data_IF_449764907693
#
_entry.id   IF_449764907693
#
_cell.length_a   1.000
_cell.length_b   1.000
_cell.length_c   1.000
_cell.angle_alpha   90.00
_cell.angle_beta   90.00
_cell.angle_gamma   90.00
#
_symmetry.space_group_name_H-M   'P 1'
#
loop_
_entity.id
_entity.type
_entity.pdbx_description
1 polymer ?
#
# COMPACT_ATOMS: atom_id res chain seq x y z
N UNK A 1 1.60 -18.49 -35.11
CA UNK A 1 1.46 -17.67 -34.23
C UNK A 1 2.18 -18.16 -33.08
N UNK A 2 3.38 -17.72 -32.70
CA UNK A 2 4.16 -17.99 -31.86
C UNK A 2 3.49 -17.52 -30.14
N UNK A 3 3.38 -18.60 -29.20
CA UNK A 3 2.91 -18.12 -28.01
C UNK A 3 4.03 -17.59 -27.33
N UNK A 4 4.19 -16.33 -27.05
CA UNK A 4 5.37 -15.66 -26.35
C UNK A 4 4.80 -15.93 -24.39
N UNK A 5 5.66 -17.27 -24.67
CA UNK A 5 5.60 -17.40 -22.73
C UNK A 5 6.23 -16.53 -22.09
N UNK A 6 5.40 -16.26 -20.89
CA UNK A 6 5.94 -14.85 -20.06
C UNK A 6 6.86 -15.65 -19.09
N UNK A 7 8.07 -15.57 -18.84
CA UNK A 7 9.17 -15.65 -18.30
C UNK A 7 8.80 -16.28 -17.16
N UNK A 8 9.02 -17.10 -16.43
CA UNK A 8 8.87 -17.40 -15.18
C UNK A 8 9.57 -17.62 -13.90
N UNK A 9 9.58 -16.70 -13.02
CA UNK A 9 10.55 -16.96 -11.47
C UNK A 9 10.84 -17.98 -11.31
N UNK A 10 12.48 -17.90 -11.44
CA UNK A 10 12.89 -19.49 -10.75
C UNK A 10 12.86 -19.00 -9.48
N UNK A 11 12.29 -19.05 -8.55
CA UNK A 11 12.19 -18.97 -7.10
C UNK A 11 13.33 -20.13 -6.06
N UNK A 12 13.71 -20.64 -6.58
CA UNK A 12 14.79 -21.48 -6.23
C UNK A 12 16.17 -20.85 -6.26
N UNK A 13 16.61 -20.23 -7.34
CA UNK A 13 17.74 -19.80 -7.76
C UNK A 13 17.54 -18.21 -7.24
N UNK A 14 16.35 -17.27 -7.06
CA UNK A 14 16.09 -16.18 -6.44
C UNK A 14 16.41 -16.47 -4.59
N UNK A 15 15.91 -17.18 -3.79
CA UNK A 15 16.04 -17.60 -2.67
C UNK A 15 17.72 -18.12 -2.24
N UNK A 16 18.23 -18.55 -3.47
CA UNK A 16 19.18 -18.97 -2.76
C UNK A 16 20.41 -17.27 -3.07
N UNK A 17 20.01 -17.10 -4.17
CA UNK A 17 21.12 -15.94 -4.90
C UNK A 17 20.79 -14.74 -3.31
N UNK A 18 19.49 -15.05 -2.83
CA UNK A 18 19.26 -13.60 -1.26
C UNK A 18 20.09 -14.03 -0.62
N UNK A 19 19.58 -15.33 -0.07
CA UNK A 19 20.53 -16.04 1.58
C UNK A 19 22.54 -15.62 1.14
N UNK A 20 23.02 -15.88 -0.23
CA UNK A 20 24.37 -15.44 -0.12
C UNK A 20 24.50 -14.18 -0.52
N UNK A 21 23.46 -13.31 -0.51
CA UNK A 21 23.82 -11.45 -0.42
C UNK A 21 23.59 -11.14 1.27
N UNK A 22 22.97 -11.83 2.20
CA UNK A 22 22.69 -12.15 3.19
C UNK A 22 24.13 -12.07 4.03
N UNK A 23 24.69 -13.24 3.51
CA UNK A 23 25.52 -13.86 4.81
C UNK A 23 27.11 -12.59 4.57
N UNK A 24 26.82 -11.92 3.25
CA UNK A 24 27.75 -10.41 3.62
C UNK A 24 27.38 -9.29 4.96
N UNK A 25 25.87 -9.71 5.30
CA UNK A 25 25.48 -8.28 6.30
C UNK A 25 25.93 -9.29 7.30
N UNK A 26 25.80 -10.75 7.46
CA UNK A 26 26.04 -11.11 9.13
C UNK A 26 27.50 -10.74 9.30
N UNK A 27 28.48 -10.34 7.85
CA UNK A 27 30.09 -10.47 8.68
C UNK A 27 30.21 -9.11 9.01
N UNK A 28 29.13 -7.90 8.90
CA UNK A 28 28.92 -6.62 9.53
C UNK A 28 28.98 -6.38 11.16
N UNK A 29 28.29 -7.37 11.82
CA UNK A 29 28.59 -7.56 13.05
C UNK A 29 29.25 -9.30 13.60
N UNK A 30 30.80 -8.82 13.35
CA UNK A 30 31.53 -10.19 13.23
C UNK A 30 31.69 -10.32 14.97
N UNK A 31 31.80 -11.35 15.37
CA UNK A 31 32.00 -12.19 17.02
C UNK A 31 33.13 -11.83 17.36
N UNK A 32 33.33 -10.44 17.89
CA UNK A 32 34.70 -9.55 18.15
C UNK A 32 34.68 -10.25 19.64
N UNK A 33 33.81 -10.56 20.37
CA UNK A 33 33.82 -10.80 21.68
C UNK A 33 33.57 -10.02 22.52
N UNK A 34 32.80 -9.12 22.26
CA UNK A 34 32.41 -7.92 23.22
C UNK A 34 31.52 -8.29 24.57
N UNK A 35 31.75 -7.97 25.35
CA UNK A 35 31.76 -8.34 26.83
C UNK A 35 29.99 -8.11 27.05
N UNK A 36 29.70 -7.20 26.17
CA UNK A 36 28.58 -6.11 26.28
C UNK A 36 26.92 -6.94 25.22
N UNK A 37 27.48 -7.01 24.38
CA UNK A 37 26.57 -8.09 23.27
C UNK A 37 26.90 -9.22 23.46
N UNK A 38 25.26 -9.53 23.70
CA UNK A 38 24.73 -10.59 23.44
C UNK A 38 24.79 -11.42 22.28
N UNK A 39 25.67 -11.93 21.64
CA UNK A 39 25.68 -12.49 20.10
C UNK A 39 24.79 -13.37 20.04
N UNK A 40 24.16 -14.15 20.88
CA UNK A 40 23.07 -15.44 20.84
C UNK A 40 21.90 -15.01 20.66
N UNK A 41 21.26 -13.68 21.16
CA UNK A 41 20.40 -12.66 20.75
C UNK A 41 20.61 -12.34 19.50
N UNK A 42 21.35 -11.82 19.25
CA UNK A 42 21.35 -11.42 17.42
C UNK A 42 21.14 -11.96 16.23
N UNK A 43 21.94 -13.52 16.77
CA UNK A 43 21.90 -14.65 15.89
C UNK A 43 20.23 -15.15 15.40
N UNK A 44 19.82 -14.78 16.83
CA UNK A 44 18.20 -15.42 16.75
C UNK A 44 17.56 -14.41 16.43
N UNK A 45 17.55 -13.10 15.96
CA UNK A 45 17.41 -11.67 15.59
C UNK A 45 16.97 -12.48 13.57
N UNK A 46 18.77 -12.66 13.76
CA UNK A 46 18.93 -12.47 12.15
C UNK A 46 18.03 -14.16 11.57
N UNK A 47 17.95 -15.18 12.62
CA UNK A 47 17.36 -16.45 12.47
C UNK A 47 15.88 -16.16 11.86
N UNK A 48 15.18 -15.34 12.51
CA UNK A 48 13.62 -15.11 12.82
C UNK A 48 13.71 -14.16 11.67
N UNK A 49 14.19 -13.58 10.97
CA UNK A 49 14.22 -12.48 9.17
C UNK A 49 14.64 -13.67 8.35
N UNK A 50 15.34 -14.56 8.49
CA UNK A 50 15.82 -15.58 7.27
C UNK A 50 14.79 -16.29 7.45
N UNK A 51 14.02 -17.16 8.71
CA UNK A 51 12.48 -17.42 8.11
C UNK A 51 11.53 -16.60 7.93
N UNK A 52 11.07 -15.67 8.03
CA UNK A 52 10.33 -14.50 7.45
C UNK A 52 10.53 -14.60 5.87
N UNK A 53 11.76 -14.24 5.15
CA UNK A 53 12.16 -14.77 4.10
C UNK A 53 11.74 -15.68 3.04
N UNK A 54 11.82 -16.96 4.21
CA UNK A 54 11.92 -18.12 3.45
C UNK A 54 10.22 -18.33 3.33
N UNK A 55 9.57 -18.08 4.33
CA UNK A 55 8.14 -17.86 4.03
C UNK A 55 7.17 -17.13 3.43
N UNK A 56 7.75 -15.91 2.79
CA UNK A 56 7.33 -15.00 1.85
C UNK A 56 7.62 -16.05 0.50
N UNK A 57 9.04 -16.17 0.37
CA UNK A 57 9.49 -16.79 -1.04
C UNK A 57 8.98 -18.34 -1.37
N UNK A 58 8.18 -18.92 -0.30
CA UNK A 58 7.41 -19.84 -0.24
C UNK A 58 5.96 -19.77 -0.79
N UNK A 59 5.56 -19.02 -0.04
CA UNK A 59 3.89 -18.73 -1.10
C UNK A 59 4.13 -18.13 -2.62
N UNK A 60 5.20 -17.73 -2.82
CA UNK A 60 5.63 -17.20 -4.46
C UNK A 60 6.49 -17.84 -5.37
N UNK A 61 6.28 -19.25 -5.03
CA UNK A 61 6.97 -20.08 -5.59
C UNK A 61 5.78 -20.64 -6.53
N UNK A 62 5.80 -20.76 -7.34
CA UNK A 62 4.50 -21.20 -8.17
C UNK A 62 3.94 -23.12 -8.13
N UNK A 63 5.51 -23.40 -8.14
CA UNK A 63 5.88 -25.19 -8.27
C UNK A 63 6.19 -25.96 -6.62
N UNK A 64 5.72 -25.13 -5.89
CA UNK A 64 5.66 -25.62 -4.36
C UNK A 64 7.15 -26.57 -3.86
N UNK A 65 8.39 -26.15 -4.86
CA UNK A 65 9.90 -27.06 -4.42
C UNK A 65 10.07 -26.34 -3.53
N UNK A 66 9.87 -24.90 -2.62
CA UNK A 66 10.63 -24.55 -1.61
C UNK A 66 9.54 -24.80 -0.23
N UNK A 67 10.30 -24.91 1.01
CA UNK A 67 9.66 -25.63 2.23
C UNK A 67 8.91 -24.61 3.10
N UNK A 68 7.79 -24.19 3.79
CA UNK A 68 7.78 -23.82 4.37
C UNK A 68 8.32 -23.75 5.78
N UNK A 69 8.62 -22.53 6.30
CA UNK A 69 9.65 -23.13 7.57
C UNK A 69 9.03 -23.52 8.22
N UNK A 70 9.28 -24.08 9.86
CA UNK A 70 8.47 -24.79 10.69
C UNK A 70 7.94 -23.66 11.99
N UNK A 71 8.65 -22.48 11.99
CA UNK A 71 8.08 -21.60 13.19
C UNK A 71 6.63 -20.91 12.41
N UNK A 72 6.81 -21.28 11.29
CA UNK A 72 5.57 -20.82 10.56
C UNK A 72 4.27 -21.49 9.87
N UNK A 73 4.08 -23.33 10.61
CA UNK A 73 3.22 -24.21 10.52
C UNK A 73 2.42 -23.76 11.28
N UNK A 74 2.45 -23.58 12.23
CA UNK A 74 0.75 -23.10 13.45
C UNK A 74 0.36 -22.36 13.61
N UNK A 75 0.94 -21.00 12.88
CA UNK A 75 0.17 -20.02 13.08
C UNK A 75 -0.06 -20.05 11.69
N UNK A 76 -1.15 -20.67 10.93
CA UNK A 76 -2.17 -20.33 10.03
C UNK A 76 -2.94 -19.65 10.51
N UNK A 77 -3.02 -18.25 10.45
CA UNK A 77 -3.44 -17.08 10.80
C UNK A 77 -3.93 -16.64 9.17
N UNK A 78 -5.40 -16.77 9.11
CA UNK A 78 -6.14 -16.65 7.62
C UNK A 78 -4.73 -15.57 6.52
N UNK A 79 -3.76 -16.20 5.94
CA UNK A 79 -2.70 -15.19 5.57
C UNK A 79 -3.45 -14.92 3.58
N UNK A 80 -4.74 -15.23 3.41
CA UNK A 80 -5.42 -14.45 2.64
C UNK A 80 -5.79 -13.51 3.26
N UNK A 81 -5.20 -12.23 3.10
CA UNK A 81 -6.04 -11.22 3.44
C UNK A 81 -7.19 -11.48 1.89
N UNK A 82 -8.63 -11.59 2.20
CA UNK A 82 -9.70 -11.09 1.23
C UNK A 82 -9.20 -9.69 0.93
N UNK A 83 -9.03 -9.51 -0.30
CA UNK A 83 -8.92 -8.15 -0.96
C UNK A 83 -9.90 -7.18 0.24
N UNK A 84 -9.21 -6.04 0.64
CA UNK A 84 -10.27 -5.33 1.51
C UNK A 84 -11.09 -4.85 0.29
N UNK A 85 -12.24 -4.59 0.38
CA UNK A 85 -12.71 -4.38 -0.86
C UNK A 85 -12.58 -2.75 -0.50
N UNK A 86 -12.22 -2.07 0.56
CA UNK A 86 -12.02 -0.83 0.77
C UNK A 86 -10.87 -0.46 0.26
N UNK A 87 -9.15 -0.90 0.39
CA UNK A 87 -8.49 -1.29 -0.48
C UNK A 87 -8.20 -1.21 -1.43
N UNK A 88 -9.40 -2.31 -2.35
CA UNK A 88 -9.35 -2.27 -3.89
C UNK A 88 -9.99 -1.15 -4.51
N UNK A 89 -10.88 -0.62 -3.09
CA UNK A 89 -11.66 0.95 -4.27
C UNK A 89 -10.82 1.95 -3.97
N UNK A 90 -9.66 2.01 -3.19
CA UNK A 90 -8.55 3.01 -2.75
C UNK A 90 -7.40 3.01 -4.35
N UNK A 91 -7.21 1.48 -4.90
CA UNK A 91 -6.45 0.98 -5.89
C UNK A 91 -7.45 1.31 -7.12
N UNK A 92 -8.34 1.16 -7.14
CA UNK A 92 -9.21 1.69 -8.20
C UNK A 92 -9.12 3.26 -8.53
N UNK A 93 -8.84 3.11 -10.01
CA UNK A 93 -8.76 4.68 -10.96
C UNK A 93 -10.13 5.29 -10.56
N UNK A 94 -9.17 6.65 -10.02
CA UNK A 94 -10.57 7.59 -9.28
C UNK A 94 -11.27 7.97 -10.78
N UNK A 95 -12.54 7.46 -11.21
CA UNK A 95 -13.51 7.55 -11.47
C UNK A 95 -13.85 8.64 -11.55
N UNK A 96 -13.23 9.78 -12.56
CA UNK A 96 -13.47 11.58 -12.48
C UNK A 96 -15.46 11.92 -12.71
N UNK A 97 -15.02 11.82 -11.45
CA UNK A 97 -16.72 12.29 -11.19
C UNK A 97 -16.72 14.06 -11.92
N UNK A 98 -17.64 14.17 -12.87
CA UNK A 98 -18.06 15.44 -12.96
C UNK A 98 -18.91 16.21 -12.13
N UNK A 99 -18.53 16.51 -11.18
CA UNK A 99 -18.73 17.70 -10.53
C UNK A 99 -19.70 18.60 -11.18
N UNK A 100 -20.87 18.88 -10.47
CA UNK A 100 -22.28 19.50 -11.35
C UNK A 100 -21.37 20.67 -10.72
N UNK A 101 -20.99 21.33 -12.09
CA UNK A 101 -20.41 23.10 -11.62
C UNK A 101 -21.77 23.88 -10.96
N UNK A 102 -21.35 24.91 -10.41
CA UNK A 102 -22.37 25.34 -9.38
C UNK A 102 -22.82 27.03 -10.49
N UNK A 103 -23.83 26.95 -9.71
CA UNK A 103 -24.85 27.58 -10.65
C UNK A 103 -24.57 29.28 -10.37
N UNK A 104 -23.55 30.01 -11.48
CA UNK A 104 -22.80 31.04 -10.83
C UNK A 104 -24.33 32.38 -11.34
N UNK A 105 -25.18 33.40 -11.20
CA UNK A 105 -25.71 34.12 -11.63
C UNK A 105 -25.31 35.26 -12.01
N UNK A 106 -25.30 35.91 -13.59
CA UNK A 106 -25.17 37.45 -13.77
C UNK A 106 -24.89 37.86 -13.01
N UNK A 107 -23.99 38.76 -12.43
CA UNK A 107 -24.26 40.35 -12.04
C UNK A 107 -24.69 41.38 -12.50
N UNK A 108 -25.08 41.87 -12.43
CA UNK A 108 -25.34 43.04 -12.96
C UNK A 108 -25.34 44.38 -12.68
N UNK A 109 -23.93 44.93 -13.29
CA UNK A 109 -23.28 45.69 -12.88
C UNK A 109 -24.15 47.12 -13.41
N UNK A 110 -24.43 48.28 -12.67
CA UNK A 110 -24.62 49.31 -12.83
C UNK A 110 -23.74 50.26 -13.12
N UNK A 111 -23.86 50.57 -13.94
CA UNK A 111 -22.20 51.72 -15.39
C UNK A 111 -21.74 52.45 -14.09
N UNK A 112 -22.41 53.17 -13.06
CA UNK A 112 -21.95 53.53 -11.58
C UNK A 112 -20.93 52.89 -11.12
N UNK A 113 -19.91 52.83 -10.41
CA UNK A 113 -19.28 52.13 -9.59
C UNK A 113 -19.40 53.46 -8.26
N UNK A 114 -20.73 52.57 -7.36
CA UNK A 114 -20.65 53.31 -5.76
C UNK A 114 -20.11 52.31 -4.99
N UNK A 115 -19.00 53.31 -4.74
CA UNK A 115 -18.09 52.42 -3.73
C UNK A 115 -18.59 52.69 -2.02
N UNK A 116 -19.79 53.17 -2.04
CA UNK A 116 -20.58 53.21 -0.80
C UNK A 116 -22.06 52.42 -1.11
N UNK A 117 -22.52 51.41 -2.10
CA UNK A 117 -23.42 50.80 -2.03
C UNK A 117 -22.67 48.93 -1.48
N UNK A 118 -23.66 48.65 -0.78
CA UNK A 118 -23.86 47.06 -0.36
C UNK A 118 -24.11 46.33 -1.54
N UNK A 119 -23.19 45.37 -2.28
CA UNK A 119 -23.47 44.30 -3.05
C UNK A 119 -24.80 42.82 -2.07
N UNK A 120 -25.96 43.61 -2.94
CA UNK A 120 -26.97 42.73 -3.09
C UNK A 120 -26.77 41.60 -3.88
N UNK A 121 -26.35 40.36 -3.45
CA UNK A 121 -26.52 38.89 -4.41
C UNK A 121 -28.05 38.86 -3.80
N UNK A 122 -28.50 38.86 -4.90
CA UNK A 122 -29.96 37.71 -4.36
C UNK A 122 -29.85 36.48 -4.66
N UNK A 123 -30.11 36.03 -3.18
CA UNK A 123 -30.37 34.37 -3.29
C UNK A 123 -31.69 34.05 -3.59
N UNK A 124 -31.84 33.62 -4.84
CA UNK A 124 -33.20 32.84 -4.97
C UNK A 124 -32.60 31.14 -4.23
N UNK A 125 -32.80 31.32 -3.30
CA UNK A 125 -33.04 29.22 -2.81
C UNK A 125 -34.23 28.81 -3.41
N UNK A 126 -34.60 28.18 -4.19
CA UNK A 126 -35.88 27.08 -4.14
C UNK A 126 -35.93 26.06 -2.92
N UNK A 127 -37.00 26.48 -2.58
CA UNK A 127 -37.27 25.74 -1.41
C UNK A 127 -37.25 23.99 -1.39
N UNK A 128 -37.08 23.85 -2.42
CA UNK A 128 -36.90 22.16 -2.11
C UNK A 128 -35.39 21.83 -2.86
N UNK A 129 -34.11 22.94 -2.70
CA UNK A 129 -33.35 22.35 -2.51
C UNK A 129 -32.63 22.30 -0.66
N UNK A 130 -32.60 20.68 -0.65
CA UNK A 130 -32.46 20.28 0.99
C UNK A 130 -30.82 20.12 0.68
N UNK A 131 -30.30 21.01 1.13
CA UNK A 131 -29.19 21.33 1.32
C UNK A 131 -28.60 20.56 2.91
N UNK A 132 -29.00 19.71 3.48
CA UNK A 132 -28.97 19.05 4.56
C UNK A 132 -27.89 17.73 4.26
N UNK A 133 -26.58 18.21 4.62
CA UNK A 133 -25.54 17.04 4.82
C UNK A 133 -25.83 15.75 5.68
N UNK A 134 -26.57 14.81 5.30
CA UNK A 134 -26.56 13.67 5.79
C UNK A 134 -25.67 13.43 6.77
N UNK A 135 -25.38 13.50 8.43
CA UNK A 135 -24.43 12.83 9.43
C UNK A 135 -24.78 11.41 9.09
#
# INVERSE_FOLDING_TARGET
MGTRAIPEVDMINASRSLRQQRKAILGFAPNIGLSFVNYRSMELVDNFYLDCQNHRDYFRDPYDKLHRPPIFRYQQGSCGMKPDYNAEALVAPTKWVVERKPVVYPEQYSRHLNLDGSIRIGAYCASKSDNRFKR
#
